data_IF_651143535669
#
_entry.id   IF_651143535669
#
_cell.length_a   1.000
_cell.length_b   1.000
_cell.length_c   1.000
_cell.angle_alpha   90.00
_cell.angle_beta   90.00
_cell.angle_gamma   90.00
#
_symmetry.space_group_name_H-M   'P 1'
#
loop_
_entity.id
_entity.type
_entity.pdbx_description
1 polymer ?
#
# COMPACT_ATOMS: atom_id res chain seq x y z
N UNK A 1 23.31 12.72 6.51
CA UNK A 1 22.52 11.90 5.63
C UNK A 1 20.85 12.52 5.24
N UNK A 2 21.06 12.06 4.43
CA UNK A 2 19.50 13.22 4.00
C UNK A 2 18.46 12.12 3.85
N UNK A 3 17.29 12.41 5.11
CA UNK A 3 16.46 11.44 5.13
C UNK A 3 15.54 11.32 3.87
N UNK A 4 15.69 10.57 3.04
CA UNK A 4 14.89 10.04 1.97
C UNK A 4 13.76 10.01 1.89
N UNK A 5 12.61 10.81 1.84
CA UNK A 5 11.16 10.50 2.11
C UNK A 5 10.51 9.66 1.45
N UNK A 6 9.48 9.14 1.25
CA UNK A 6 8.55 8.12 -0.04
C UNK A 6 9.00 8.44 -1.12
N UNK A 7 9.46 7.91 -2.19
CA UNK A 7 9.56 8.69 -3.28
C UNK A 7 8.42 7.57 -3.61
N UNK A 8 7.40 8.09 -4.32
CA UNK A 8 6.35 7.84 -5.88
C UNK A 8 6.18 8.53 -6.77
N UNK A 9 5.55 7.60 -7.93
CA UNK A 9 5.87 8.00 -9.50
C UNK A 9 5.04 7.75 -10.20
N UNK A 10 4.71 8.56 -11.47
CA UNK A 10 3.70 7.77 -12.50
C UNK A 10 4.72 6.86 -13.26
N UNK A 11 3.99 5.79 -13.93
CA UNK A 11 4.69 4.70 -14.72
C UNK A 11 4.28 5.00 -16.38
N UNK A 12 5.64 4.62 -16.86
CA UNK A 12 5.50 4.36 -17.93
C UNK A 12 4.61 3.39 -18.62
N UNK A 13 4.78 3.04 -20.10
CA UNK A 13 3.74 1.97 -20.63
C UNK A 13 4.64 0.60 -21.11
N UNK A 14 5.84 0.62 -21.02
CA UNK A 14 6.95 -0.52 -21.19
C UNK A 14 6.78 -1.57 -20.40
N UNK A 15 6.37 -3.25 -21.39
CA UNK A 15 6.95 -3.94 -21.05
C UNK A 15 7.90 -4.74 -20.57
N UNK A 16 9.05 -4.37 -20.11
CA UNK A 16 10.02 -4.55 -19.79
C UNK A 16 9.58 -5.30 -17.97
N UNK A 17 10.94 -5.59 -17.55
CA UNK A 17 10.76 -6.36 -16.13
C UNK A 17 10.06 -5.32 -15.04
N UNK A 18 8.64 -5.78 -14.60
CA UNK A 18 8.51 -4.63 -13.68
C UNK A 18 8.86 -4.92 -12.78
N UNK A 19 10.00 -5.31 -12.15
CA UNK A 19 11.10 -5.14 -10.91
C UNK A 19 11.38 -3.99 -11.33
N UNK A 20 11.67 -3.09 -12.31
CA UNK A 20 12.74 -2.09 -12.64
C UNK A 20 11.75 -0.92 -12.13
N UNK A 21 12.39 0.32 -12.53
CA UNK A 21 11.31 1.33 -11.71
C UNK A 21 10.26 2.08 -13.12
N UNK A 22 10.35 1.81 -13.79
CA UNK A 22 9.35 2.18 -14.79
C UNK A 22 9.32 3.78 -14.59
N UNK A 23 9.50 4.61 -14.18
CA UNK A 23 9.84 5.79 -14.35
C UNK A 23 9.40 6.93 -16.08
N UNK A 24 8.72 7.71 -15.95
CA UNK A 24 8.49 8.48 -17.39
C UNK A 24 9.80 9.25 -17.57
N UNK A 25 10.00 9.80 -18.60
CA UNK A 25 10.92 10.25 -19.43
C UNK A 25 10.32 11.88 -19.97
N UNK A 26 10.18 12.92 -19.19
CA UNK A 26 10.89 13.87 -18.00
C UNK A 26 9.99 12.36 -16.87
N UNK A 27 10.56 12.31 -15.49
CA UNK A 27 10.33 11.88 -14.63
C UNK A 27 8.55 13.16 -14.28
N UNK A 28 7.82 12.19 -13.49
CA UNK A 28 7.08 12.74 -12.79
C UNK A 28 6.67 12.49 -11.69
N UNK A 29 6.98 13.06 -10.85
CA UNK A 29 7.05 12.55 -9.38
C UNK A 29 5.24 12.50 -8.19
N UNK A 30 4.90 11.69 -7.56
CA UNK A 30 4.14 11.95 -6.83
C UNK A 30 4.35 12.33 -5.11
N UNK A 31 3.48 13.85 -4.61
CA UNK A 31 3.80 13.93 -3.79
C UNK A 31 2.62 13.10 -2.69
N UNK A 32 3.39 13.06 -1.03
CA UNK A 32 2.39 12.51 0.04
C UNK A 32 1.09 12.90 0.10
N UNK A 33 0.96 14.14 -0.25
CA UNK A 33 0.02 14.71 -0.57
C UNK A 33 -1.33 14.14 -1.55
N UNK A 34 -0.77 14.15 -3.04
CA UNK A 34 -1.37 13.68 -4.03
C UNK A 34 -1.84 11.82 -3.30
N UNK A 35 -1.22 11.47 -2.90
CA UNK A 35 -1.56 9.88 -2.13
C UNK A 35 -2.44 9.86 -1.52
N UNK A 36 -2.11 11.00 -0.61
CA UNK A 36 -3.32 10.91 0.64
C UNK A 36 -4.58 11.43 -0.01
N UNK A 37 -4.89 11.96 -1.01
CA UNK A 37 -6.40 12.18 -2.02
C UNK A 37 -6.70 11.09 -2.30
N UNK A 38 -5.85 10.23 -2.75
CA UNK A 38 -6.21 8.44 -2.97
C UNK A 38 -6.74 7.57 -1.66
N UNK A 39 -6.55 8.19 -0.58
CA UNK A 39 -6.61 6.97 0.57
C UNK A 39 -5.88 6.87 0.97
N UNK A 40 -4.55 6.81 0.15
CA UNK A 40 -3.18 6.09 0.72
C UNK A 40 -2.06 7.07 1.86
N UNK A 41 -2.18 6.71 2.90
CA UNK A 41 -1.49 6.80 4.16
C UNK A 41 -0.17 6.39 3.98
N UNK A 42 0.69 6.56 5.22
CA UNK A 42 1.80 6.70 4.71
C UNK A 42 2.77 7.15 6.24
N UNK A 43 3.49 6.80 6.91
CA UNK A 43 4.35 6.78 8.13
C UNK A 43 6.09 6.59 8.05
N UNK A 44 6.81 7.18 8.72
CA UNK A 44 8.09 6.75 8.65
C UNK A 44 8.51 6.30 9.99
N UNK A 45 9.05 5.07 10.11
CA UNK A 45 9.07 4.67 11.50
C UNK A 45 10.92 3.76 11.52
N UNK A 46 10.90 3.82 12.93
CA UNK A 46 12.27 2.60 12.63
C UNK A 46 11.73 1.13 12.77
N UNK A 47 12.43 0.82 11.67
CA UNK A 47 12.02 -1.05 11.62
C UNK A 47 13.22 -1.69 12.92
N UNK A 48 14.40 -1.31 13.29
CA UNK A 48 14.80 -2.20 14.18
C UNK A 48 14.43 -2.43 15.13
N UNK A 49 13.33 -1.65 15.76
CA UNK A 49 13.17 -1.67 17.12
C UNK A 49 11.38 -1.40 16.99
N UNK A 50 10.81 -2.40 15.73
CA UNK A 50 10.05 -3.02 15.77
C UNK A 50 8.74 -3.69 16.10
N UNK A 51 9.50 -4.19 17.58
CA UNK A 51 8.88 -5.28 18.40
C UNK A 51 8.18 -4.26 19.74
N UNK A 52 9.19 -3.08 19.83
CA UNK A 52 9.11 -2.07 21.06
C UNK A 52 9.19 -1.02 21.07
N UNK A 53 8.59 -0.46 19.10
CA UNK A 53 8.05 0.69 19.22
C UNK A 53 7.10 1.48 19.66
N UNK A 54 7.12 2.18 20.39
CA UNK A 54 6.31 3.24 21.00
C UNK A 54 5.39 4.07 19.93
N UNK A 55 6.01 4.43 19.17
CA UNK A 55 5.25 4.92 17.90
C UNK A 55 4.46 3.98 16.86
N UNK A 56 5.02 2.71 16.42
CA UNK A 56 4.27 1.66 16.13
C UNK A 56 3.33 1.56 16.87
N UNK A 57 3.18 1.30 17.98
CA UNK A 57 1.68 0.84 19.18
C UNK A 57 1.32 1.81 18.81
N UNK A 58 1.70 3.63 18.99
CA UNK A 58 0.85 4.72 19.00
C UNK A 58 -0.42 4.68 17.68
N UNK A 59 0.30 4.31 16.50
CA UNK A 59 -0.47 4.19 15.21
C UNK A 59 -1.50 3.20 15.56
N UNK A 60 -0.67 2.25 15.57
CA UNK A 60 -1.92 0.76 16.09
C UNK A 60 -2.71 0.99 16.72
N UNK A 61 -2.89 1.70 18.19
CA UNK A 61 -3.89 1.94 19.06
C UNK A 61 -5.05 2.85 18.06
N UNK A 62 -4.35 4.11 17.63
CA UNK A 62 -5.38 5.41 17.06
C UNK A 62 -5.95 4.40 15.70
N UNK A 63 -5.94 3.50 14.52
CA UNK A 63 -5.91 2.66 13.85
C UNK A 63 -6.54 1.89 13.82
N UNK A 64 -6.18 1.43 14.90
CA UNK A 64 -7.59 -0.09 15.17
C UNK A 64 -6.56 -0.93 14.67
N UNK A 65 -5.34 -1.80 14.48
CA UNK A 65 -4.73 -2.12 14.18
C UNK A 65 -4.42 -3.39 15.24
N UNK A 66 -5.85 -4.26 15.67
CA UNK A 66 -5.44 -5.27 16.48
C UNK A 66 -5.15 -6.34 16.05
N UNK A 67 -4.38 -6.73 14.78
CA UNK A 67 -3.97 -8.14 14.08
C UNK A 67 -2.71 -7.59 13.58
N UNK A 68 -1.63 -8.42 13.32
CA UNK A 68 0.10 -8.22 12.93
C UNK A 68 0.56 -9.80 12.89
N UNK A 69 0.75 -10.12 11.78
CA UNK A 69 2.19 -11.12 11.39
C UNK A 69 3.38 -10.83 10.43
N UNK A 70 4.19 -11.34 10.48
CA UNK A 70 5.38 -11.30 9.73
C UNK A 70 5.61 -12.08 8.40
N UNK A 71 5.69 -11.25 7.18
CA UNK A 71 6.29 -12.24 6.13
C UNK A 71 7.49 -11.87 5.74
N UNK A 72 8.34 -12.68 5.28
CA UNK A 72 9.60 -12.67 4.28
C UNK A 72 9.07 -13.31 2.47
N UNK A 73 9.67 -12.56 1.96
CA UNK A 73 9.08 -12.80 0.80
C UNK A 73 11.32 -12.54 0.07
N UNK A 74 11.53 -13.90 -0.51
CA UNK A 74 12.45 -14.39 -1.02
C UNK A 74 11.76 -15.71 -1.16
N UNK A 75 13.03 -16.36 -2.86
CA UNK A 75 12.58 -17.26 -3.58
C UNK A 75 12.92 -18.46 -2.23
N UNK A 76 13.50 -18.83 -1.60
CA UNK A 76 14.33 -20.12 -0.82
C UNK A 76 13.22 -19.81 0.72
N UNK A 77 12.75 -19.10 0.99
CA UNK A 77 11.99 -18.72 2.15
C UNK A 77 10.14 -18.83 2.16
N UNK A 78 9.92 -18.66 0.31
CA UNK A 78 8.21 -18.46 0.79
C UNK A 78 8.00 -19.52 0.19
N UNK A 79 6.95 -20.10 0.73
CA UNK A 79 6.36 -21.49 0.03
C UNK A 79 5.33 -20.73 -1.32
N UNK A 80 5.63 -21.52 -2.61
CA UNK A 80 5.09 -21.09 -4.16
C UNK A 80 5.12 -19.96 -4.44
N UNK A 81 6.38 -19.32 -4.14
CA UNK A 81 7.03 -18.08 -4.42
C UNK A 81 6.68 -17.34 -5.82
N UNK A 82 6.67 -18.05 -6.64
CA UNK A 82 6.61 -17.60 -7.92
C UNK A 82 5.02 -17.84 -8.73
N UNK A 83 4.41 -18.43 -7.99
CA UNK A 83 3.02 -18.53 -7.93
C UNK A 83 2.31 -16.96 -7.01
N UNK A 84 3.11 -17.08 -5.93
CA UNK A 84 2.48 -15.93 -5.07
C UNK A 84 2.52 -14.45 -5.94
N UNK A 85 3.96 -14.43 -6.36
CA UNK A 85 4.57 -12.88 -7.19
C UNK A 85 3.63 -12.43 -8.06
N UNK A 86 2.86 -13.54 -8.61
CA UNK A 86 2.10 -13.96 -9.58
C UNK A 86 0.75 -12.93 -9.24
N UNK A 87 0.23 -13.58 -7.99
CA UNK A 87 -1.08 -13.52 -7.62
C UNK A 87 -0.75 -11.48 -6.84
N UNK A 88 0.09 -11.13 -6.10
CA UNK A 88 0.65 -10.11 -5.81
C UNK A 88 0.62 -9.21 -6.52
N UNK A 89 1.12 -9.30 -8.30
CA UNK A 89 1.34 -8.65 -9.08
C UNK A 89 -0.06 -8.50 -10.06
N UNK A 90 -1.04 -9.22 -10.00
CA UNK A 90 -2.35 -9.10 -10.76
C UNK A 90 -2.63 -8.25 -10.20
N UNK A 91 -3.49 -7.39 -11.33
CA UNK A 91 -4.29 -5.92 -10.65
C UNK A 91 -5.52 -6.61 -9.93
N UNK A 92 -5.56 -6.07 -8.58
CA UNK A 92 -6.72 -6.07 -7.43
C UNK A 92 -6.86 -5.35 -6.74
N UNK A 93 -7.99 -5.61 -5.53
CA UNK A 93 -8.60 -4.39 -4.45
C UNK A 93 -8.86 -5.77 -3.29
N UNK A 94 -9.21 -5.50 -2.24
CA UNK A 94 -9.75 -5.74 -1.15
C UNK A 94 -10.27 -5.08 -0.60
N UNK A 95 -11.40 -5.91 0.05
CA UNK A 95 -12.63 -5.05 0.66
C UNK A 95 -12.39 -4.72 2.43
N UNK A 96 -11.24 -4.85 2.69
CA UNK A 96 -10.74 -4.24 3.77
C UNK A 96 -9.39 -3.74 3.35
N UNK A 97 -9.00 -2.02 4.66
CA UNK A 97 -7.15 -1.62 4.04
C UNK A 97 -6.20 -2.96 4.08
N UNK A 98 -4.91 -2.10 2.92
CA UNK A 98 -4.20 -3.24 2.88
C UNK A 98 -2.98 -2.26 3.75
N UNK A 99 -2.80 -3.07 5.09
CA UNK A 99 -1.55 -2.33 5.93
C UNK A 99 -0.24 -2.89 5.87
N UNK A 100 1.05 -2.33 5.26
CA UNK A 100 2.22 -2.83 5.17
C UNK A 100 3.21 -2.33 5.50
N UNK A 101 4.28 -2.99 6.69
CA UNK A 101 5.39 -2.15 7.27
C UNK A 101 6.68 -2.51 6.53
N UNK A 102 7.31 -2.19 6.21
CA UNK A 102 8.38 -3.03 5.53
C UNK A 102 9.86 -2.67 6.90
N UNK A 103 10.14 -4.21 7.52
CA UNK A 103 10.74 -4.21 7.98
C UNK A 103 12.14 -4.55 7.72
N UNK A 104 12.33 -4.63 6.88
CA UNK A 104 13.66 -5.21 5.56
C UNK A 104 13.31 -5.22 4.57
N UNK A 105 14.64 -4.93 3.61
CA UNK A 105 14.58 -4.70 1.94
C UNK A 105 13.28 -3.44 1.36
N UNK A 106 13.49 -3.67 0.18
CA UNK A 106 12.47 -3.05 -0.52
C UNK A 106 11.37 -3.66 -1.75
N UNK A 107 10.43 -2.84 -1.62
CA UNK A 107 9.48 -3.29 -2.93
C UNK A 107 8.24 -1.97 -3.56
N UNK A 108 7.83 -2.66 -4.72
CA UNK A 108 6.56 -1.16 -5.35
C UNK A 108 5.43 -1.97 -4.73
N UNK A 109 4.39 -1.07 -4.55
CA UNK A 109 3.25 -0.97 -4.69
C UNK A 109 2.42 -0.10 -5.40
N UNK A 110 2.30 -0.68 -6.28
CA UNK A 110 1.52 0.29 -7.71
C UNK A 110 -0.02 0.41 -7.53
N UNK A 111 -0.44 1.94 -7.56
CA UNK A 111 -2.22 2.17 -7.13
C UNK A 111 -2.56 2.63 -8.52
N UNK A 112 -3.82 2.46 -8.53
CA UNK A 112 -4.80 3.65 -9.59
C UNK A 112 -4.99 5.06 -9.21
N UNK A 113 -4.45 6.06 -9.93
CA UNK A 113 -5.04 7.34 -9.62
C UNK A 113 -6.51 7.71 -10.03
N UNK A 114 -7.08 8.76 -10.08
CA UNK A 114 -8.09 9.17 -10.43
C UNK A 114 -8.47 9.00 -11.94
N UNK A 115 -7.61 9.21 -12.90
CA UNK A 115 -7.96 8.92 -14.23
C UNK A 115 -7.11 7.42 -14.66
N UNK A 116 -7.30 6.45 -13.52
CA UNK A 116 -6.90 5.30 -13.71
C UNK A 116 -5.72 4.81 -14.46
N UNK A 117 -4.81 5.82 -13.88
CA UNK A 117 -3.25 5.79 -14.65
C UNK A 117 -2.10 5.02 -13.01
N UNK A 118 -1.53 4.36 -13.43
CA UNK A 118 -0.53 3.52 -13.09
C UNK A 118 0.66 4.36 -12.17
N UNK A 119 0.34 4.53 -10.67
CA UNK A 119 1.10 5.27 -9.81
C UNK A 119 2.09 3.83 -8.85
N UNK A 120 3.82 4.48 -9.33
CA UNK A 120 4.58 3.08 -8.65
C UNK A 120 4.93 3.95 -7.12
N UNK A 121 4.94 3.38 -6.10
CA UNK A 121 5.33 4.01 -4.74
C UNK A 121 6.34 2.88 -3.91
N UNK A 122 7.47 3.27 -4.29
CA UNK A 122 8.86 2.52 -3.71
C UNK A 122 8.45 2.67 -2.08
N UNK A 123 8.34 1.44 -1.24
CA UNK A 123 8.55 1.46 0.15
C UNK A 123 10.12 0.63 0.42
N UNK A 124 10.29 0.91 1.25
CA UNK A 124 11.99 0.52 1.55
C UNK A 124 11.73 0.66 3.04
N UNK A 125 12.96 -0.19 3.98
CA UNK A 125 12.72 -0.41 5.85
C UNK A 125 12.73 0.78 5.83
N UNK A 126 11.37 0.58 7.42
CA UNK A 126 10.93 1.40 7.89
C UNK A 126 9.72 2.42 7.54
N UNK A 127 9.52 2.24 6.33
CA UNK A 127 8.12 2.72 5.63
C UNK A 127 6.92 1.59 5.67
N UNK A 128 5.94 2.72 6.20
CA UNK A 128 4.71 2.15 6.86
C UNK A 128 3.73 2.89 5.63
N UNK A 129 2.67 1.83 5.12
CA UNK A 129 1.84 2.64 3.62
C UNK A 129 0.25 2.01 4.38
N UNK A 130 -0.91 2.64 3.80
CA UNK A 130 -1.95 1.63 4.11
C UNK A 130 -2.77 2.32 2.73
N UNK A 131 -2.91 1.18 2.23
CA UNK A 131 -3.69 1.13 0.88
C UNK A 131 -5.35 1.17 1.18
N UNK A 132 -6.04 1.57 0.63
CA UNK A 132 -7.38 2.03 1.29
C UNK A 132 -8.47 0.86 0.51
N UNK A 133 -9.32 0.47 1.34
CA UNK A 133 -10.21 -0.69 1.03
C UNK A 133 -10.98 -0.20 -0.48
N UNK A 134 -10.67 -1.10 -1.58
CA UNK A 134 -11.28 -0.75 -2.98
C UNK A 134 -10.55 0.04 -3.96
N UNK A 135 -9.03 0.29 -2.94
CA UNK A 135 -8.44 1.03 -4.65
C UNK A 135 -7.83 -0.19 -5.39
N UNK A 136 -7.88 0.14 -6.44
CA UNK A 136 -7.17 -0.81 -7.38
C UNK A 136 -5.29 -1.06 -7.27
N UNK A 137 -4.90 -1.94 -6.67
CA UNK A 137 -3.40 -1.68 -6.47
C UNK A 137 -2.78 -3.43 -7.09
N UNK A 138 -1.58 -3.26 -6.70
CA UNK A 138 -0.76 -4.79 -7.18
C UNK A 138 0.59 -4.39 -6.42
N UNK A 139 1.52 -4.93 -6.32
CA UNK A 139 2.52 -5.52 -5.25
C UNK A 139 3.30 -6.39 -6.07
N UNK A 140 5.05 -5.89 -6.59
CA UNK A 140 5.87 -6.32 -6.84
C UNK A 140 7.10 -6.15 -5.87
N UNK A 141 8.24 -7.18 -6.08
CA UNK A 141 9.38 -6.84 -5.45
C UNK A 141 10.18 -5.99 -6.67
N UNK A 142 11.33 -5.30 -6.46
CA UNK A 142 12.46 -4.49 -7.34
C UNK A 142 13.50 -5.71 -7.72
N UNK A 143 14.36 -4.77 -8.10
CA UNK A 143 15.72 -5.90 -8.88
C UNK A 143 16.51 -6.66 -7.72
N UNK A 144 16.31 -6.21 -5.92
CA UNK A 144 16.96 -6.70 -4.99
C UNK A 144 15.75 -8.29 -4.60
N UNK A 145 14.73 -8.22 -5.27
CA UNK A 145 14.05 -9.77 -4.98
C UNK A 145 13.90 -9.84 -3.79
N UNK A 146 13.93 -8.97 -2.57
CA UNK A 146 13.61 -9.04 -0.67
C UNK A 146 12.75 -8.17 -0.68
N UNK A 147 12.12 -8.46 0.28
CA UNK A 147 11.42 -7.63 1.19
C UNK A 147 10.65 -8.62 2.81
N UNK A 148 11.09 -7.91 3.68
CA UNK A 148 10.48 -8.93 5.16
C UNK A 148 9.30 -6.95 5.58
N UNK A 149 8.15 -7.73 5.34
CA UNK A 149 7.31 -7.06 6.33
C UNK A 149 6.33 -7.34 7.01
N UNK A 150 5.73 -6.61 7.92
CA UNK A 150 5.16 -6.76 9.09
C UNK A 150 3.73 -6.56 8.23
N UNK A 151 3.00 -7.45 8.05
CA UNK A 151 1.38 -7.04 7.66
C UNK A 151 0.14 -6.97 8.55
N UNK A 152 -0.17 -5.59 8.78
CA UNK A 152 -1.56 -5.18 10.00
C UNK A 152 -2.41 -5.54 9.16
N UNK A 153 -3.32 -5.63 10.19
CA UNK A 153 -4.75 -5.55 10.24
C UNK A 153 -6.29 -4.72 11.09
N UNK A 154 -7.20 -4.80 10.70
CA UNK A 154 -8.31 -4.09 11.73
C UNK A 154 -9.05 -5.30 11.61
N UNK A 155 -9.11 -6.15 13.19
CA UNK A 155 -10.12 -7.71 13.09
C UNK A 155 -8.97 -8.74 13.05
N UNK A 156 -10.26 -9.66 12.82
CA UNK A 156 -9.56 -11.01 11.81
C UNK A 156 -8.73 -11.04 10.53
N UNK A 157 -7.45 -11.21 9.98
CA UNK A 157 -7.58 -10.72 8.90
C UNK A 157 -8.08 -11.90 7.38
N UNK A 158 -8.74 -10.81 6.49
CA UNK A 158 -9.26 -11.40 5.56
C UNK A 158 -7.94 -10.84 4.18
N UNK A 159 -7.05 -11.90 3.55
CA UNK A 159 -6.38 -11.66 2.84
C UNK A 159 -6.80 -11.70 1.21
N UNK A 160 -8.13 -12.34 0.98
CA UNK A 160 -9.09 -12.55 -0.19
C UNK A 160 -8.88 -11.49 -1.00
N UNK A 161 -8.04 -11.66 -2.56
CA UNK A 161 -7.88 -10.20 -3.25
C UNK A 161 -8.66 -10.64 -4.53
N UNK A 162 -9.40 -9.64 -4.57
CA UNK A 162 -10.71 -9.68 -6.12
C UNK A 162 -9.66 -9.25 -7.52
N UNK A 163 -9.27 -9.62 -8.14
CA UNK A 163 -8.72 -9.24 -9.67
C UNK A 163 -9.98 -8.36 -10.45
N UNK A 164 -9.24 -7.10 -10.84
CA UNK A 164 -10.17 -6.36 -11.62
C UNK A 164 -10.69 -7.01 -13.00
N UNK A 165 -11.80 -7.06 -13.24
CA UNK A 165 -12.45 -6.01 -12.86
C UNK A 165 -13.45 -6.71 -11.55
N UNK A 166 -13.66 -5.44 -10.55
CA UNK A 166 -14.41 -6.04 -9.30
C UNK A 166 -15.43 -4.96 -9.00
N UNK A 167 -15.70 -4.27 -10.08
CA UNK A 167 -16.37 -3.03 -9.88
C UNK A 167 -17.89 -3.07 -8.69
N UNK A 168 -18.61 -4.04 -8.74
CA UNK A 168 -19.61 -4.51 -8.47
C UNK A 168 -19.66 -4.29 -6.78
N UNK A 169 -18.51 -4.14 -5.96
CA UNK A 169 -18.40 -4.58 -4.81
C UNK A 169 -18.57 -3.03 -4.47
N UNK A 170 -19.79 -3.03 -2.99
CA UNK A 170 -19.50 -1.75 -2.50
C UNK A 170 -18.80 -1.19 -2.00
N UNK A 171 -17.81 -1.79 -1.41
CA UNK A 171 -16.77 -0.67 -1.46
C UNK A 171 -15.86 -0.14 -2.18
N UNK A 172 -15.65 -0.95 -3.27
CA UNK A 172 -15.17 -0.01 -4.36
C UNK A 172 -16.04 1.15 -4.85
N UNK A 173 -17.48 0.95 -4.79
CA UNK A 173 -17.93 2.58 -5.19
C UNK A 173 -17.69 3.26 -4.31
N UNK A 174 -17.68 3.05 -3.05
CA UNK A 174 -17.89 3.68 -1.55
C UNK A 174 -16.45 4.71 -1.75
N UNK A 175 -15.09 3.40 -2.34
CA UNK A 175 -13.95 4.40 -2.40
C UNK A 175 -14.13 5.21 -3.52
N UNK A 176 -14.51 4.94 -4.89
CA UNK A 176 -14.92 6.00 -6.06
C UNK A 176 -15.80 7.08 -5.84
N UNK A 177 -17.00 6.85 -5.15
CA UNK A 177 -17.39 8.48 -4.46
C UNK A 177 -16.77 8.50 -3.37
N UNK A 178 -15.79 8.84 -2.75
CA UNK A 178 -14.51 9.75 -1.83
C UNK A 178 -13.82 10.02 -2.97
N UNK A 179 -13.63 9.87 -3.69
CA UNK A 179 -12.44 10.04 -4.49
C UNK A 179 -13.26 11.39 -5.42
N UNK A 180 -14.37 11.58 -5.68
CA UNK A 180 -15.48 12.67 -5.92
C UNK A 180 -15.50 13.61 -5.08
N UNK A 181 -15.04 13.42 -4.01
CA UNK A 181 -15.57 14.77 -2.56
C UNK A 181 -17.28 14.61 -2.72
N UNK A 182 -17.66 13.30 -2.75
CA UNK A 182 -19.54 13.31 -3.06
C UNK A 182 -20.24 12.79 -2.04
N UNK A 183 -19.03 12.82 -0.66
CA UNK A 183 -19.79 11.92 0.33
C UNK A 183 -20.23 13.18 0.64
N UNK A 184 -21.64 13.09 1.42
CA UNK A 184 -22.82 14.03 2.03
C UNK A 184 -22.24 14.03 3.63
N UNK A 185 -22.46 14.83 4.24
CA UNK A 185 -22.26 15.82 5.27
C UNK A 185 -23.51 14.27 6.48
N UNK A 186 -22.93 12.82 6.89
CA UNK A 186 -23.91 12.09 7.28
C UNK A 186 -23.43 10.56 6.54
N UNK A 187 -22.87 10.56 5.26
CA UNK A 187 -22.72 9.56 4.52
C UNK A 187 -21.37 9.03 5.76
N UNK A 188 -21.27 7.96 6.25
CA UNK A 188 -20.07 6.88 7.23
C UNK A 188 -19.04 6.64 5.85
N UNK A 189 -17.90 6.92 5.72
CA UNK A 189 -16.78 6.46 5.54
C UNK A 189 -16.86 4.55 5.39
N UNK A 190 -16.29 4.25 4.52
CA UNK A 190 -16.36 3.17 4.68
C UNK A 190 -15.83 2.74 6.05
N UNK A 191 -16.68 2.00 7.28
CA UNK A 191 -16.31 2.02 8.47
C UNK A 191 -15.11 1.55 8.87
N UNK A 192 -13.34 1.55 8.32
CA UNK A 192 -12.66 1.38 8.90
C UNK A 192 -11.69 2.74 8.32
N UNK A 193 -12.51 3.89 8.48
CA UNK A 193 -11.46 5.39 7.72
C UNK A 193 -10.68 5.13 9.07
N UNK A 194 -9.41 4.93 8.91
CA UNK A 194 -7.92 5.18 9.51
C UNK A 194 -8.04 7.09 9.51
N UNK A 195 -7.69 7.29 10.82
CA UNK A 195 -7.41 8.76 11.45
C UNK A 195 -6.26 8.94 10.21
N UNK A 196 -6.32 10.24 9.72
CA UNK A 196 -4.97 10.28 8.88
C UNK A 196 -4.16 10.95 10.18
N UNK A 197 -2.51 10.47 9.86
CA UNK A 197 -1.79 10.79 10.45
C UNK A 197 -1.48 12.00 10.83
N UNK A 198 -1.05 12.03 12.50
CA UNK A 198 -0.95 13.70 12.51
C UNK A 198 0.40 14.43 11.59
N UNK A 199 -0.15 15.81 11.17
CA UNK A 199 0.92 16.51 10.60
C UNK A 199 1.98 16.74 11.32
N UNK A 200 3.13 16.31 10.61
CA UNK A 200 4.52 16.75 11.04
C UNK A 200 4.89 18.17 10.91
#
# INVERSE_FOLDING_TARGET
MTCMGLEAWYMNCSDEDQRKPHRLNPNRSVSLDELRKLGVFYWKLNADTYETDPELEKIRKEQGYSYMDIITIERDRLPNYEEKLKMFYEEHLHLDDEIRYILDGQAYFDVRDKEDRWIRIAMKKGDLITLPAGIYHRFTLDETNFTKAMRLFVGEPVWKAYNRPADDFDIRQKYVASLQGSLKAGDSLPTNTLKPPPSV
#
